data_IF_705536524921
#
_entry.id   IF_705536524921
#
_cell.length_a   1.000
_cell.length_b   1.000
_cell.length_c   1.000
_cell.angle_alpha   90.00
_cell.angle_beta   90.00
_cell.angle_gamma   90.00
#
_symmetry.space_group_name_H-M   'P 1'
#
loop_
_entity.id
_entity.type
_entity.pdbx_description
1 polymer ?
#
# COMPACT_ATOMS: atom_id res chain seq x y z
N UNK A 1 -10.89 0.58 -26.68
CA UNK A 1 -9.62 0.35 -25.53
C UNK A 1 -9.75 0.97 -24.10
N UNK A 2 -10.80 1.84 -23.97
CA UNK A 2 -10.52 2.24 -22.24
C UNK A 2 -10.99 0.71 -21.79
N UNK A 3 -12.21 0.28 -21.87
CA UNK A 3 -12.84 -0.59 -21.14
C UNK A 3 -11.39 -1.83 -20.69
N UNK A 4 -10.51 -1.95 -21.73
CA UNK A 4 -9.59 -2.59 -22.08
C UNK A 4 -8.66 -2.40 -20.84
N UNK A 5 -8.56 -1.24 -20.77
CA UNK A 5 -7.41 -0.57 -19.63
C UNK A 5 -8.24 -0.71 -18.17
N UNK A 6 -9.55 -0.79 -18.04
CA UNK A 6 -10.46 -0.64 -16.79
C UNK A 6 -10.74 -1.83 -16.26
N UNK A 7 -9.90 -3.02 -17.34
CA UNK A 7 -9.93 -4.69 -16.91
C UNK A 7 -9.21 -4.87 -15.60
N UNK A 8 -10.09 -5.37 -14.47
CA UNK A 8 -9.77 -6.14 -13.38
C UNK A 8 -8.45 -7.09 -13.65
N UNK A 9 -7.44 -7.05 -12.80
CA UNK A 9 -6.08 -7.83 -12.68
C UNK A 9 -5.98 -8.75 -11.38
N UNK A 10 -7.03 -8.06 -10.39
CA UNK A 10 -6.76 -9.24 -9.10
C UNK A 10 -8.11 -9.26 -8.92
N UNK A 11 -8.91 -9.48 -10.03
CA UNK A 11 -10.26 -10.50 -10.47
C UNK A 11 -11.03 -10.50 -11.11
N UNK A 12 -12.07 -11.53 -11.14
CA UNK A 12 -13.24 -11.61 -12.46
C UNK A 12 -12.62 -12.15 -13.68
N UNK A 13 -13.24 -12.28 -14.94
CA UNK A 13 -13.33 -13.20 -15.75
C UNK A 13 -11.81 -13.60 -16.39
N UNK A 14 -10.58 -12.78 -16.33
CA UNK A 14 -9.73 -12.23 -17.00
C UNK A 14 -8.82 -13.51 -15.97
N UNK A 15 -8.79 -13.17 -14.96
CA UNK A 15 -7.87 -13.66 -14.04
C UNK A 15 -8.46 -15.61 -13.74
N UNK A 16 -9.70 -15.28 -13.90
CA UNK A 16 -9.95 -16.65 -13.81
C UNK A 16 -9.38 -17.87 -14.97
N UNK A 17 -10.03 -17.11 -16.51
CA UNK A 17 -9.38 -17.25 -17.40
C UNK A 17 -7.96 -17.95 -17.57
N UNK A 18 -7.03 -16.73 -16.96
CA UNK A 18 -5.43 -17.18 -17.22
C UNK A 18 -5.55 -18.63 -16.32
N UNK A 19 -5.61 -18.62 -14.99
CA UNK A 19 -5.75 -19.56 -14.30
C UNK A 19 -6.09 -20.80 -14.53
N UNK A 20 -6.94 -21.22 -15.44
CA UNK A 20 -7.86 -22.41 -16.01
C UNK A 20 -6.58 -22.78 -17.19
N UNK A 21 -6.18 -21.57 -18.05
CA UNK A 21 -5.52 -22.27 -19.32
C UNK A 21 -4.00 -22.74 -18.72
N UNK A 22 -3.37 -22.09 -17.38
CA UNK A 22 -2.33 -21.81 -17.05
C UNK A 22 -2.33 -23.75 -16.34
N UNK A 23 -3.87 -24.12 -15.36
CA UNK A 23 -4.20 -25.17 -15.54
C UNK A 23 -4.66 -26.70 -16.48
N UNK A 24 -5.10 -26.37 -17.00
CA UNK A 24 -5.33 -26.95 -18.35
C UNK A 24 -4.03 -27.35 -19.00
N UNK A 25 -2.72 -26.23 -19.38
CA UNK A 25 -1.29 -26.60 -19.85
C UNK A 25 -0.92 -27.46 -18.93
N UNK A 26 -0.82 -27.32 -17.60
CA UNK A 26 -0.27 -28.61 -16.79
C UNK A 26 -0.66 -29.84 -16.44
N UNK A 27 -1.80 -29.87 -16.52
CA UNK A 27 -2.84 -31.11 -17.02
C UNK A 27 -2.59 -31.96 -18.26
N UNK A 28 -2.42 -30.90 -19.39
CA UNK A 28 -2.52 -31.98 -20.65
C UNK A 28 -0.96 -32.23 -20.49
N UNK A 29 -0.14 -31.55 -19.55
CA UNK A 29 1.45 -32.01 -19.72
C UNK A 29 1.62 -33.60 -19.02
N UNK A 30 0.43 -33.59 -17.97
CA UNK A 30 0.64 -34.39 -16.87
C UNK A 30 -0.12 -35.63 -17.77
N UNK A 31 -0.88 -35.04 -18.29
CA UNK A 31 -1.96 -36.41 -19.07
C UNK A 31 -0.94 -37.52 -19.77
N UNK A 32 -0.40 -38.49 -19.54
CA UNK A 32 0.56 -39.35 -20.16
C UNK A 32 0.57 -40.92 -19.39
N UNK A 33 0.02 -41.61 -20.43
CA UNK A 33 1.02 -42.59 -20.08
C UNK A 33 2.37 -43.22 -19.09
N UNK A 34 2.88 -42.96 -18.24
CA UNK A 34 4.24 -42.99 -17.39
C UNK A 34 4.82 -44.37 -17.45
N UNK A 35 5.68 -44.89 -18.01
CA UNK A 35 6.60 -46.09 -17.05
C UNK A 35 7.07 -45.15 -15.66
N UNK A 36 7.31 -46.29 -15.41
CA UNK A 36 7.61 -46.09 -13.73
C UNK A 36 9.46 -45.04 -13.60
N UNK A 37 10.24 -45.50 -14.78
CA UNK A 37 11.03 -43.78 -14.74
C UNK A 37 10.77 -42.47 -15.69
N UNK A 38 9.68 -42.72 -16.09
CA UNK A 38 9.57 -41.89 -16.61
C UNK A 38 8.47 -40.74 -15.50
N UNK A 39 7.77 -41.87 -14.67
CA UNK A 39 7.14 -41.11 -13.06
C UNK A 39 7.76 -40.87 -12.31
N UNK A 40 8.67 -41.32 -12.04
CA UNK A 40 9.92 -41.09 -11.00
C UNK A 40 10.44 -39.75 -11.66
N UNK A 41 11.43 -39.39 -13.09
CA UNK A 41 11.54 -38.48 -13.33
C UNK A 41 10.72 -36.91 -13.28
N UNK A 42 9.02 -37.17 -13.53
CA UNK A 42 8.36 -35.96 -13.34
C UNK A 42 7.81 -35.79 -11.96
N UNK A 43 7.29 -36.36 -11.17
CA UNK A 43 7.65 -36.35 -9.66
C UNK A 43 8.68 -35.69 -9.53
N UNK A 44 10.10 -36.12 -9.38
CA UNK A 44 11.19 -35.81 -8.92
C UNK A 44 11.43 -34.13 -9.16
N UNK A 45 11.25 -34.03 -10.80
CA UNK A 45 11.40 -32.76 -11.58
C UNK A 45 10.52 -31.36 -10.68
N UNK A 46 9.14 -32.33 -10.11
CA UNK A 46 8.61 -31.42 -9.70
C UNK A 46 8.71 -30.92 -8.30
N UNK A 47 9.16 -32.22 -7.33
CA UNK A 47 9.61 -31.91 -6.21
C UNK A 47 10.58 -30.85 -6.42
N UNK A 48 11.83 -30.92 -7.15
CA UNK A 48 12.96 -30.19 -7.31
C UNK A 48 12.15 -28.62 -7.32
N UNK A 49 11.65 -28.41 -8.87
CA UNK A 49 11.22 -27.38 -8.97
C UNK A 49 10.25 -26.45 -7.62
N UNK A 50 9.44 -27.36 -6.93
CA UNK A 50 8.87 -26.69 -5.65
C UNK A 50 9.93 -26.63 -4.50
N UNK A 51 10.51 -27.14 -4.76
CA UNK A 51 11.88 -27.03 -3.41
C UNK A 51 12.77 -25.97 -3.75
N UNK A 52 13.17 -25.48 -4.99
CA UNK A 52 13.77 -24.13 -5.78
C UNK A 52 13.07 -22.99 -5.37
N UNK A 53 11.72 -23.43 -5.72
CA UNK A 53 10.83 -21.87 -5.59
C UNK A 53 10.98 -21.35 -4.02
N UNK A 54 10.48 -22.65 -2.91
CA UNK A 54 10.68 -22.38 -1.53
C UNK A 54 11.72 -21.47 -1.41
N UNK A 55 12.88 -22.17 -1.87
CA UNK A 55 14.59 -21.93 -1.19
C UNK A 55 14.61 -20.10 -1.39
N UNK A 56 14.20 -20.27 -2.94
CA UNK A 56 14.13 -18.67 -3.73
C UNK A 56 12.65 -17.75 -2.44
N UNK A 57 11.80 -18.29 -2.66
CA UNK A 57 10.75 -17.09 -1.97
C UNK A 57 11.67 -16.88 -0.14
N UNK A 58 12.38 -18.26 0.48
CA UNK A 58 12.61 -17.63 1.96
C UNK A 58 14.26 -17.32 1.26
N UNK A 59 15.03 -17.12 0.41
CA UNK A 59 16.18 -16.54 0.48
C UNK A 59 16.01 -14.82 0.05
N UNK A 60 14.85 -14.26 -0.49
CA UNK A 60 14.72 -12.97 -1.11
C UNK A 60 14.26 -12.63 0.06
N UNK A 61 12.80 -13.11 0.53
CA UNK A 61 12.47 -12.40 1.97
C UNK A 61 12.75 -12.43 2.99
N UNK A 62 13.29 -13.32 3.27
CA UNK A 62 13.76 -13.88 5.03
C UNK A 62 15.64 -13.84 5.13
N UNK A 63 16.26 -14.41 4.18
CA UNK A 63 17.53 -14.17 4.59
C UNK A 63 18.16 -12.64 4.01
N UNK A 64 17.74 -12.22 2.49
CA UNK A 64 18.55 -11.23 2.07
C UNK A 64 17.92 -9.66 2.04
N UNK A 65 16.34 -10.33 2.66
CA UNK A 65 15.36 -9.12 3.11
C UNK A 65 14.74 -7.82 1.79
N UNK A 66 15.10 -8.68 0.32
CA UNK A 66 14.96 -7.55 -0.47
C UNK A 66 13.71 -6.93 -0.78
N UNK A 67 12.87 -7.31 -0.24
CA UNK A 67 11.43 -6.49 -0.26
C UNK A 67 11.48 -6.02 0.92
N UNK A 68 12.34 -5.81 2.27
CA UNK A 68 11.40 -4.88 3.26
C UNK A 68 10.32 -5.00 4.17
N UNK A 69 10.01 -6.43 3.71
CA UNK A 69 8.73 -7.51 3.94
C UNK A 69 8.85 -8.96 4.13
N UNK A 70 8.36 -9.07 4.61
CA UNK A 70 8.28 -10.59 4.54
C UNK A 70 6.78 -10.76 3.70
N UNK A 71 7.46 -12.36 2.49
CA UNK A 71 6.14 -12.53 2.15
C UNK A 71 5.32 -13.46 2.58
N UNK A 72 3.76 -13.00 2.19
CA UNK A 72 2.79 -13.94 2.74
C UNK A 72 3.16 -15.47 2.32
N UNK A 73 2.57 -16.14 2.99
CA UNK A 73 1.95 -17.73 2.96
C UNK A 73 1.57 -18.12 1.47
N UNK A 74 0.41 -16.98 1.35
CA UNK A 74 -0.12 -17.56 -0.51
C UNK A 74 0.75 -16.81 -1.36
N UNK A 75 1.97 -15.84 -1.34
CA UNK A 75 3.11 -15.62 -2.06
C UNK A 75 4.22 -16.35 -2.32
N UNK A 76 4.54 -17.12 -1.41
CA UNK A 76 5.16 -17.86 -1.19
C UNK A 76 4.84 -19.47 -2.23
N UNK A 77 3.90 -19.40 -1.35
CA UNK A 77 2.89 -20.72 -2.27
C UNK A 77 2.62 -20.62 -3.77
N UNK A 78 2.65 -19.40 -4.32
CA UNK A 78 2.68 -19.08 -5.84
C UNK A 78 4.25 -19.23 -6.20
N UNK A 79 4.71 -18.71 -5.80
CA UNK A 79 6.41 -19.21 -6.25
C UNK A 79 6.70 -20.83 -6.28
N UNK A 80 6.56 -21.43 -5.04
CA UNK A 80 6.53 -22.73 -5.40
C UNK A 80 6.18 -23.76 -6.49
N UNK A 81 4.45 -22.87 -6.59
CA UNK A 81 3.96 -23.92 -7.95
C UNK A 81 4.38 -23.53 -9.20
N UNK A 82 4.77 -22.36 -9.65
CA UNK A 82 5.58 -21.75 -10.55
C UNK A 82 6.73 -22.75 -11.18
N UNK A 83 7.71 -22.45 -9.57
CA UNK A 83 8.62 -23.01 -10.02
C UNK A 83 8.40 -24.92 -10.11
N UNK A 84 7.68 -25.56 -9.51
CA UNK A 84 6.83 -26.78 -9.47
C UNK A 84 6.46 -27.13 -11.06
N UNK A 85 5.71 -26.22 -11.83
CA UNK A 85 4.91 -25.95 -12.58
C UNK A 85 5.89 -26.38 -14.05
N UNK A 86 7.56 -25.22 -14.15
CA UNK A 86 8.58 -24.98 -14.86
C UNK A 86 9.43 -26.30 -14.71
N UNK A 87 9.41 -27.16 -13.37
CA UNK A 87 10.34 -27.46 -13.51
C UNK A 87 9.52 -29.10 -14.43
N UNK A 88 8.47 -29.39 -14.25
CA UNK A 88 7.59 -30.23 -15.08
C UNK A 88 7.48 -30.63 -16.55
N UNK A 89 7.55 -28.73 -16.87
CA UNK A 89 7.36 -28.40 -18.20
C UNK A 89 8.90 -28.47 -18.53
N UNK A 90 10.28 -28.62 -18.52
CA UNK A 90 11.17 -28.53 -18.52
C UNK A 90 11.42 -30.50 -18.90
N UNK A 91 11.29 -31.08 -17.79
CA UNK A 91 10.95 -32.16 -18.22
C UNK A 91 10.31 -32.88 -18.68
N UNK A 92 9.42 -32.62 -19.41
CA UNK A 92 8.46 -32.85 -20.56
C UNK A 92 9.51 -32.55 -21.59
N UNK A 93 10.01 -31.31 -22.33
CA UNK A 93 10.79 -30.46 -23.10
C UNK A 93 11.89 -31.65 -23.43
N UNK A 94 12.34 -31.90 -22.38
CA UNK A 94 13.89 -32.98 -22.42
C UNK A 94 13.32 -34.29 -22.77
N UNK A 95 12.46 -35.11 -22.46
CA UNK A 95 12.05 -36.43 -22.08
C UNK A 95 11.36 -36.67 -23.48
N UNK A 96 10.39 -35.75 -24.15
CA UNK A 96 9.69 -36.34 -25.05
C UNK A 96 10.63 -36.89 -26.41
N UNK A 97 12.02 -36.48 -26.40
CA UNK A 97 12.69 -36.94 -27.77
C UNK A 97 12.48 -36.66 -28.68
N UNK A 98 12.78 -37.12 -29.95
CA UNK A 98 13.06 -36.36 -31.34
C UNK A 98 11.53 -36.96 -32.10
N UNK A 99 11.22 -38.07 -31.83
CA UNK A 99 10.13 -38.70 -32.22
C UNK A 99 8.45 -38.09 -32.79
N UNK A 100 8.19 -38.15 -33.98
CA UNK A 100 7.09 -37.55 -34.76
C UNK A 100 5.76 -37.56 -33.82
N UNK A 101 5.78 -38.24 -33.17
CA UNK A 101 3.73 -37.95 -32.05
C UNK A 101 4.20 -37.07 -31.30
N UNK A 102 5.32 -36.61 -30.88
CA UNK A 102 5.28 -35.60 -29.42
C UNK A 102 4.94 -34.08 -29.47
N UNK A 103 6.11 -33.57 -31.12
CA UNK A 103 5.57 -31.90 -30.86
C UNK A 103 4.65 -31.30 -29.98
N UNK A 104 3.55 -31.90 -30.34
CA UNK A 104 2.14 -31.26 -29.44
C UNK A 104 2.53 -31.14 -28.39
N UNK A 105 3.41 -31.67 -27.93
CA UNK A 105 3.36 -32.00 -25.95
C UNK A 105 4.34 -31.00 -25.39
N UNK A 106 5.67 -31.40 -26.90
CA UNK A 106 6.73 -29.88 -26.22
C UNK A 106 6.19 -28.53 -26.29
N UNK A 107 5.23 -28.22 -27.56
CA UNK A 107 4.86 -26.79 -27.67
C UNK A 107 3.32 -26.40 -26.41
N UNK A 108 2.46 -27.20 -25.94
CA UNK A 108 2.28 -27.49 -24.34
C UNK A 108 2.87 -26.59 -23.37
N UNK A 109 3.84 -28.02 -23.33
CA UNK A 109 4.85 -27.80 -22.21
C UNK A 109 5.77 -26.58 -22.13
N UNK A 110 5.92 -25.74 -23.49
CA UNK A 110 6.73 -24.92 -23.47
C UNK A 110 5.55 -23.57 -23.40
N UNK A 111 4.92 -23.54 -23.68
CA UNK A 111 3.48 -22.63 -23.76
C UNK A 111 3.13 -22.69 -21.82
N UNK A 112 3.05 -24.23 -21.38
CA UNK A 112 3.06 -23.79 -19.83
C UNK A 112 3.65 -23.05 -19.12
N UNK A 113 4.87 -22.26 -19.78
CA UNK A 113 5.60 -21.68 -18.72
C UNK A 113 5.49 -20.43 -18.83
N UNK A 114 5.39 -19.53 -19.75
CA UNK A 114 4.83 -18.48 -19.71
C UNK A 114 3.43 -18.39 -18.66
N UNK A 115 2.37 -19.33 -19.17
CA UNK A 115 1.00 -19.40 -18.87
C UNK A 115 0.99 -19.61 -17.00
N UNK A 116 2.01 -20.52 -16.82
CA UNK A 116 2.44 -20.29 -15.09
C UNK A 116 3.21 -18.95 -14.57
N UNK A 117 3.46 -18.55 -15.02
CA UNK A 117 4.48 -17.09 -14.46
C UNK A 117 3.41 -16.15 -14.46
N UNK A 118 2.78 -15.72 -15.47
CA UNK A 118 1.61 -15.27 -15.43
C UNK A 118 0.27 -15.22 -14.58
N UNK A 119 0.40 -16.60 -14.13
CA UNK A 119 -1.49 -17.05 -12.99
C UNK A 119 -0.16 -16.29 -11.74
N UNK A 120 0.91 -17.04 -11.64
CA UNK A 120 2.07 -16.41 -10.53
C UNK A 120 1.56 -15.02 -10.47
N UNK A 121 1.68 -14.08 -11.33
CA UNK A 121 2.07 -12.96 -11.31
C UNK A 121 0.81 -12.06 -10.86
N UNK A 122 -0.55 -12.61 -11.27
CA UNK A 122 -1.65 -12.03 -11.33
C UNK A 122 -1.73 -12.90 -9.74
N UNK A 123 -1.91 -13.64 -9.60
CA UNK A 123 -1.76 -14.48 -7.86
C UNK A 123 -0.94 -14.14 -6.62
N UNK A 124 0.07 -13.32 -6.73
CA UNK A 124 0.94 -12.49 -6.00
C UNK A 124 0.22 -10.49 -5.57
N UNK A 125 -0.22 -10.54 -7.33
CA UNK A 125 -0.70 -9.14 -7.73
C UNK A 125 -1.60 -9.10 -7.16
N UNK A 126 -2.58 -10.30 -6.50
CA UNK A 126 -4.30 -9.84 -5.79
C UNK A 126 -3.82 -10.33 -4.31
N UNK A 127 -2.68 -11.12 -3.87
CA UNK A 127 -2.37 -10.97 -2.83
C UNK A 127 -1.87 -10.00 -2.15
N UNK A 128 -1.52 -9.08 -2.60
CA UNK A 128 -1.35 -7.42 -2.32
C UNK A 128 -1.88 -6.84 -2.23
N UNK A 129 -2.76 -6.76 -3.30
CA UNK A 129 -3.68 -5.81 -3.90
C UNK A 129 -3.37 -4.79 -4.85
N UNK A 130 -2.30 -4.50 -5.21
CA UNK A 130 -1.19 -3.52 -5.66
C UNK A 130 -2.33 -2.76 -6.65
N UNK A 131 -1.92 -3.72 -8.30
CA UNK A 131 -2.78 -3.44 -9.50
C UNK A 131 -3.53 -3.74 -9.51
N UNK A 132 -4.86 -2.87 -9.14
CA UNK A 132 -6.19 -3.27 -9.31
C UNK A 132 -6.48 -3.91 -10.78
N UNK A 133 -6.48 -2.65 -11.77
CA UNK A 133 -6.61 -2.65 -13.27
C UNK A 133 -5.63 -2.89 -13.94
N UNK A 134 -5.84 -3.26 -15.65
CA UNK A 134 -4.48 -2.84 -16.16
C UNK A 134 -4.00 -1.16 -15.95
N UNK A 135 -4.90 -0.43 -16.53
CA UNK A 135 -4.42 1.25 -15.94
C UNK A 135 -3.58 1.33 -15.25
N UNK A 136 -3.87 0.59 -13.86
CA UNK A 136 -2.96 0.64 -12.87
C UNK A 136 -1.40 -0.06 -12.95
N UNK A 137 -1.37 -1.09 -13.50
CA UNK A 137 -0.41 -1.78 -13.97
C UNK A 137 0.50 -1.32 -14.90
N UNK A 138 -0.08 -0.53 -15.93
CA UNK A 138 0.72 0.11 -16.76
C UNK A 138 1.27 1.68 -16.62
N UNK A 139 1.00 2.25 -14.89
CA UNK A 139 0.81 3.10 -14.91
C UNK A 139 0.36 4.64 -15.35
N UNK A 140 -1.16 4.48 -16.21
CA UNK A 140 -1.28 5.06 -17.10
C UNK A 140 -2.18 5.99 -15.85
N UNK A 141 -2.71 7.83 -15.91
CA UNK A 141 -3.44 8.30 -15.44
C UNK A 141 -4.41 7.47 -14.89
N UNK A 142 -4.90 7.83 -13.51
CA UNK A 142 -6.25 7.10 -13.49
C UNK A 142 -7.32 7.80 -13.10
N UNK A 143 -6.99 9.01 -12.50
CA UNK A 143 -7.96 10.68 -12.07
C UNK A 143 -7.45 11.91 -12.84
N UNK A 144 -8.78 12.09 -13.01
CA UNK A 144 -8.33 13.88 -13.87
C UNK A 144 -8.14 15.07 -12.55
N UNK A 145 -7.78 16.31 -13.35
CA UNK A 145 -7.94 17.15 -12.66
C UNK A 145 -8.93 17.06 -11.68
N UNK A 146 -8.80 17.80 -10.44
CA UNK A 146 -9.48 18.23 -9.64
C UNK A 146 -10.08 19.80 -10.23
N UNK A 147 -11.14 19.97 -10.27
CA UNK A 147 -12.08 21.08 -10.80
C UNK A 147 -12.10 22.15 -9.43
N UNK A 148 -11.00 22.57 -9.07
CA UNK A 148 -11.25 23.41 -8.36
C UNK A 148 -11.70 24.47 -7.58
N UNK A 149 -12.35 25.29 -9.11
CA UNK A 149 -13.80 26.18 -8.96
C UNK A 149 -14.99 25.92 -9.45
N UNK A 150 -15.47 24.41 -10.15
CA UNK A 150 -16.47 24.38 -10.33
C UNK A 150 -17.41 24.35 -9.22
N UNK A 151 -18.07 25.54 -8.88
CA UNK A 151 -19.11 25.34 -7.49
C UNK A 151 -19.90 24.46 -7.59
N UNK A 152 -19.53 22.92 -6.95
CA UNK A 152 -20.67 21.85 -7.15
C UNK A 152 -22.05 21.70 -6.94
N UNK A 153 -22.30 21.52 -8.32
CA UNK A 153 -24.10 21.37 -8.20
C UNK A 153 -24.21 20.24 -7.67
N UNK A 154 -23.93 19.91 -6.38
CA UNK A 154 -24.50 18.83 -5.36
C UNK A 154 -26.18 19.01 -5.57
N UNK A 155 -26.01 17.42 -6.54
CA UNK A 155 -27.25 17.32 -6.31
C UNK A 155 -28.06 16.84 -5.13
N UNK A 156 -29.14 17.40 -4.79
CA UNK A 156 -30.17 17.02 -3.72
C UNK A 156 -29.64 15.54 -3.32
N UNK A 157 -29.11 14.74 -2.16
CA UNK A 157 -29.04 13.48 -2.19
C UNK A 157 -27.75 12.77 -2.53
N UNK A 158 -27.04 13.62 -3.12
CA UNK A 158 -25.47 12.80 -3.42
C UNK A 158 -24.78 12.86 -2.07
N UNK A 159 -24.32 11.42 -2.22
CA UNK A 159 -23.54 10.92 -0.45
C UNK A 159 -22.09 10.72 -1.06
N UNK A 160 -21.64 10.41 -2.63
CA UNK A 160 -20.31 10.13 -3.35
C UNK A 160 -19.82 11.40 -3.19
N UNK A 161 -17.98 10.99 -2.77
CA UNK A 161 -17.54 12.29 -3.12
C UNK A 161 -16.79 12.23 -4.60
N UNK A 162 -16.11 13.54 -4.24
CA UNK A 162 -15.18 13.53 -5.76
C UNK A 162 -13.81 13.73 -5.58
N UNK A 163 -12.98 12.90 -6.85
CA UNK A 163 -11.86 12.36 -6.53
C UNK A 163 -10.95 12.72 -7.55
N UNK A 164 -9.58 13.65 -7.56
CA UNK A 164 -8.78 14.53 -8.99
C UNK A 164 -7.44 14.84 -8.00
N UNK A 165 -6.59 15.26 -9.15
CA UNK A 165 -5.63 15.37 -8.84
C UNK A 165 -5.28 16.86 -9.05
N UNK A 166 -4.42 17.19 -8.14
CA UNK A 166 -3.93 18.84 -7.73
C UNK A 166 -2.30 18.87 -7.67
N UNK A 167 -1.44 19.90 -8.05
CA UNK A 167 -0.60 20.75 -7.80
C UNK A 167 -0.44 21.31 -6.69
N UNK A 168 0.00 20.79 -5.11
CA UNK A 168 0.57 21.20 -4.05
C UNK A 168 1.59 22.27 -4.10
N UNK A 169 1.45 23.76 -4.66
CA UNK A 169 2.66 24.28 -4.75
C UNK A 169 4.27 24.14 -3.28
N UNK A 170 5.20 23.71 -3.82
CA UNK A 170 6.24 23.61 -2.69
C UNK A 170 6.92 24.86 -1.91
N UNK A 171 6.14 26.12 -2.22
CA UNK A 171 7.13 27.32 -1.91
C UNK A 171 8.25 27.31 -1.02
N UNK A 172 7.87 26.72 0.40
CA UNK A 172 8.96 26.87 1.20
C UNK A 172 9.83 25.84 1.20
N UNK A 173 9.49 24.69 0.97
CA UNK A 173 10.19 23.07 0.85
C UNK A 173 11.16 23.19 -0.59
N UNK A 174 10.77 23.61 -1.54
CA UNK A 174 11.06 23.08 -2.91
C UNK A 174 11.24 21.87 -3.33
N UNK A 175 10.33 21.25 -2.26
CA UNK A 175 10.45 19.52 -2.79
C UNK A 175 9.44 19.38 -3.94
N UNK A 176 10.83 18.42 -5.02
CA UNK A 176 10.15 17.78 -6.63
C UNK A 176 8.66 17.34 -6.04
N UNK A 177 7.70 17.25 -5.74
CA UNK A 177 6.59 16.62 -5.45
C UNK A 177 5.48 16.15 -6.67
N UNK A 178 5.63 14.68 -7.06
CA UNK A 178 4.53 14.54 -8.00
C UNK A 178 3.03 15.20 -7.58
N UNK A 179 1.94 15.36 -8.81
CA UNK A 179 0.63 15.57 -8.11
C UNK A 179 -0.04 15.20 -7.07
N UNK A 180 -0.37 15.47 -6.00
CA UNK A 180 -1.81 14.79 -5.25
C UNK A 180 -2.84 14.85 -5.29
N UNK A 181 -3.46 13.64 -4.52
CA UNK A 181 -4.79 13.02 -5.19
C UNK A 181 -5.30 14.06 -3.81
N UNK A 182 -6.55 14.24 -4.15
CA UNK A 182 -7.47 14.81 -3.09
C UNK A 182 -8.94 14.07 -3.17
N UNK A 183 -9.54 13.42 -2.40
CA UNK A 183 -10.88 13.12 -1.95
C UNK A 183 -11.73 14.25 -1.59
N UNK A 184 -12.91 14.56 -2.46
CA UNK A 184 -14.22 15.34 -1.65
C UNK A 184 -15.00 15.22 -1.39
N UNK A 185 -15.56 15.23 -0.14
CA UNK A 185 -17.09 14.19 0.30
C UNK A 185 -18.20 15.65 -0.09
N UNK A 186 -19.39 14.88 -0.30
CA UNK A 186 -20.21 15.73 -0.82
C UNK A 186 -20.32 17.04 -0.14
N UNK A 187 -20.20 16.51 1.07
CA UNK A 187 -20.69 18.20 1.77
C UNK A 187 -19.36 19.06 1.79
N UNK A 188 -18.43 18.81 1.02
CA UNK A 188 -17.78 19.83 0.50
C UNK A 188 -17.61 20.27 -0.26
N UNK A 189 -18.77 19.92 -0.83
CA UNK A 189 -19.07 20.15 -2.86
C UNK A 189 -20.48 20.96 -2.85
N UNK A 190 -20.68 21.89 -1.62
CA UNK A 190 -21.93 22.64 -1.54
C UNK A 190 -21.52 24.55 -1.13
N UNK A 191 -22.43 25.15 -2.07
CA UNK A 191 -22.28 26.50 -1.84
C UNK A 191 -21.69 27.07 -0.75
N UNK A 192 -22.14 26.43 0.22
CA UNK A 192 -21.46 26.78 1.72
C UNK A 192 -21.01 25.81 2.72
N UNK A 193 -19.66 24.71 2.13
CA UNK A 193 -19.58 24.12 2.89
C UNK A 193 -19.36 24.06 4.44
N UNK A 194 -19.62 23.48 5.37
CA UNK A 194 -19.41 23.15 6.60
C UNK A 194 -17.45 22.81 6.63
N UNK A 195 -17.50 23.61 7.77
CA UNK A 195 -15.74 23.09 8.49
C UNK A 195 -15.64 21.61 8.24
N UNK A 196 -14.63 20.97 7.15
CA UNK A 196 -14.70 19.76 7.95
C UNK A 196 -13.15 19.62 8.43
N UNK A 197 -13.70 18.13 9.07
CA UNK A 197 -11.87 17.90 9.45
C UNK A 197 -11.37 17.08 8.17
N UNK A 198 -10.35 17.17 8.65
CA UNK A 198 -8.78 16.80 7.27
C UNK A 198 -8.09 15.45 7.66
N UNK A 199 -7.78 14.44 6.97
CA UNK A 199 -6.74 13.92 6.66
C UNK A 199 -5.60 13.58 6.02
N UNK A 200 -4.39 13.90 6.09
CA UNK A 200 -3.10 14.25 5.25
C UNK A 200 -2.83 12.53 5.37
N UNK A 201 -2.73 11.72 4.36
CA UNK A 201 -2.73 10.13 3.58
C UNK A 201 -1.35 9.80 2.78
N UNK A 202 -0.50 9.25 3.59
CA UNK A 202 0.67 8.75 2.79
C UNK A 202 0.66 7.46 2.13
N UNK A 203 1.46 7.21 1.04
CA UNK A 203 1.70 6.20 0.64
C UNK A 203 2.41 4.97 1.38
N UNK A 204 2.24 4.00 0.47
CA UNK A 204 3.48 3.16 0.74
C UNK A 204 4.89 3.50 -0.57
N UNK A 205 5.87 2.46 -0.13
CA UNK A 205 6.94 3.18 -1.18
C UNK A 205 7.42 1.29 -1.38
N UNK A 206 7.45 1.07 -2.56
CA UNK A 206 7.64 2.05 -3.73
C UNK A 206 5.78 2.19 -3.72
N UNK A 207 5.40 3.01 -4.53
CA UNK A 207 3.66 3.92 -4.43
C UNK A 207 3.90 5.14 -4.89
N UNK A 208 2.52 5.63 -5.52
CA UNK A 208 2.09 6.96 -5.60
C UNK A 208 0.85 7.50 -4.78
N UNK A 209 0.31 8.43 -4.86
CA UNK A 209 -0.81 9.18 -3.71
C UNK A 209 -1.90 8.21 -4.75
N UNK A 210 -1.93 7.87 -6.05
CA UNK A 210 -3.02 7.34 -6.59
C UNK A 210 -3.42 6.07 -5.86
N UNK A 211 -2.08 5.05 -5.47
CA UNK A 211 -2.58 3.84 -4.57
C UNK A 211 -3.33 3.61 -3.42
N UNK A 212 -3.44 4.58 -3.16
CA UNK A 212 -4.27 4.49 -1.16
C UNK A 212 -5.57 4.48 -1.99
N UNK A 213 -6.03 4.83 -3.06
CA UNK A 213 -7.59 4.89 -3.81
C UNK A 213 -7.55 3.57 -4.21
N UNK A 214 -7.20 3.63 -5.30
CA UNK A 214 -7.08 2.45 -6.52
C UNK A 214 -6.89 1.22 -5.59
N UNK A 215 -5.49 0.61 -4.74
CA UNK A 215 -5.75 -0.20 -4.23
C UNK A 215 -5.71 -0.36 -2.74
N UNK A 216 -5.75 0.54 -2.19
CA UNK A 216 -6.52 1.15 -0.87
C UNK A 216 -7.93 1.39 -0.66
N UNK A 217 -8.78 1.63 -1.81
CA UNK A 217 -10.22 1.55 -1.67
C UNK A 217 -10.25 2.48 -0.71
N UNK A 218 -10.07 3.62 -0.43
CA UNK A 218 -10.27 4.56 0.38
C UNK A 218 -11.54 5.31 -0.15
N UNK A 219 -11.72 5.90 -1.24
CA UNK A 219 -12.73 6.30 -1.81
C UNK A 219 -14.13 5.69 -1.78
N UNK A 220 -14.38 4.60 -1.68
CA UNK A 220 -15.21 3.55 -1.76
C UNK A 220 -15.67 3.76 0.39
N UNK A 221 -14.33 3.26 0.76
CA UNK A 221 -14.66 3.26 2.42
C UNK A 221 -15.20 4.59 2.79
N UNK A 222 -14.83 5.98 2.37
CA UNK A 222 -14.92 7.04 2.82
C UNK A 222 -16.64 7.60 2.15
N UNK A 223 -16.94 6.63 1.01
CA UNK A 223 -18.30 6.63 -0.08
C UNK A 223 -19.32 6.02 1.12
N UNK A 224 -18.97 5.00 1.59
CA UNK A 224 -20.06 3.98 2.23
C UNK A 224 -19.88 4.76 3.71
N UNK A 225 -18.77 5.68 4.52
CA UNK A 225 -19.23 6.45 5.31
C UNK A 225 -20.28 6.84 5.02
N UNK A 226 -20.06 8.25 4.39
CA UNK A 226 -20.94 9.44 3.83
C UNK A 226 -22.18 8.85 3.56
N UNK A 227 -22.54 7.59 3.07
CA UNK A 227 -24.11 7.55 2.89
C UNK A 227 -24.81 7.76 3.98
N UNK A 228 -24.46 7.14 5.27
CA UNK A 228 -24.90 7.40 6.78
C UNK A 228 -24.97 8.46 7.62
N UNK A 229 -23.96 9.62 6.79
CA UNK A 229 -23.26 10.67 7.34
C UNK A 229 -23.85 11.70 6.78
N UNK A 230 -24.57 11.79 6.32
CA UNK A 230 -25.60 12.97 5.67
C UNK A 230 -24.40 13.54 4.45
N UNK A 231 -23.59 12.73 4.04
CA UNK A 231 -22.52 13.37 2.32
C UNK A 231 -21.15 13.23 3.62
N UNK A 232 -21.10 13.66 4.80
CA UNK A 232 -20.08 14.27 5.63
C UNK A 232 -18.98 12.80 5.70
N UNK A 233 -17.72 13.22 5.19
CA UNK A 233 -16.60 12.34 5.73
C UNK A 233 -15.15 13.79 6.05
N UNK A 234 -14.25 13.18 6.68
CA UNK A 234 -13.06 13.76 6.31
C UNK A 234 -12.56 14.26 4.89
N UNK A 235 -11.57 15.34 4.68
CA UNK A 235 -11.36 15.66 2.97
C UNK A 235 -10.38 14.60 3.19
N UNK A 236 -9.80 13.93 2.27
CA UNK A 236 -8.17 13.36 2.47
C UNK A 236 -7.34 13.82 1.49
N UNK A 237 -6.33 14.86 1.96
CA UNK A 237 -5.29 14.69 1.44
C UNK A 237 -4.29 14.12 1.14
N UNK A 238 -3.34 13.64 -0.33
CA UNK A 238 -2.95 12.70 -0.47
C UNK A 238 -1.72 13.29 -1.63
N UNK A 239 -0.55 13.67 -0.67
CA UNK A 239 0.48 14.56 -0.85
C UNK A 239 1.74 13.37 -1.23
N UNK A 240 2.00 14.18 -2.14
CA UNK A 240 3.11 12.96 -2.76
C UNK A 240 4.65 12.88 -1.79
N UNK A 241 4.73 12.09 -1.06
CA UNK A 241 5.95 12.32 -0.03
C UNK A 241 7.83 11.35 -0.75
N UNK A 242 6.97 11.13 -1.86
CA UNK A 242 8.71 10.30 -2.40
C UNK A 242 9.05 11.14 -3.75
N UNK A 243 8.49 12.13 -4.12
CA UNK A 243 8.75 12.94 -5.55
C UNK A 243 8.93 11.97 -6.58
N UNK A 244 9.22 10.31 -6.48
CA UNK A 244 9.30 9.90 -7.62
C UNK A 244 9.02 8.10 -6.84
N UNK A 245 8.38 7.00 -7.25
CA UNK A 245 7.81 6.04 -7.48
C UNK A 245 9.08 5.11 -6.46
N UNK A 246 9.75 5.17 -6.47
CA UNK A 246 11.21 4.30 -6.03
C UNK A 246 11.93 5.17 -5.23
N UNK A 247 11.68 6.37 -5.08
CA UNK A 247 12.47 7.30 -3.98
C UNK A 247 12.08 7.05 -2.91
N UNK A 248 12.84 7.37 -1.69
CA UNK A 248 12.52 7.75 -0.42
C UNK A 248 13.33 8.46 0.83
N UNK A 249 12.87 9.66 0.65
CA UNK A 249 13.31 11.11 1.16
C UNK A 249 12.74 10.47 3.18
N UNK A 250 12.04 9.87 3.17
CA UNK A 250 12.09 9.67 4.83
C UNK A 250 11.19 10.36 5.28
N UNK A 251 10.49 10.70 4.92
CA UNK A 251 10.00 12.36 5.68
C UNK A 251 11.01 13.29 6.64
N UNK A 252 12.46 13.33 5.89
CA UNK A 252 13.05 14.07 6.62
C UNK A 252 13.33 15.30 5.54
N UNK A 253 13.76 16.11 5.98
CA UNK A 253 14.73 16.92 4.91
C UNK A 253 16.34 16.94 5.11
N UNK A 254 16.43 16.89 3.65
CA UNK A 254 17.79 16.50 3.10
C UNK A 254 18.35 16.11 2.22
N UNK A 255 19.42 15.61 1.53
CA UNK A 255 19.71 15.92 0.16
C UNK A 255 18.99 15.22 -0.92
N UNK A 256 18.05 14.37 -0.54
CA UNK A 256 17.09 13.92 -1.25
C UNK A 256 15.61 14.15 -1.52
N UNK A 257 15.49 15.69 -1.02
CA UNK A 257 14.76 16.30 -0.94
C UNK A 257 14.39 16.99 0.62
N UNK A 258 13.20 18.39 0.26
CA UNK A 258 12.50 18.29 1.95
C UNK A 258 11.27 18.25 2.32
N UNK A 259 11.50 16.64 2.18
CA UNK A 259 9.84 16.24 2.10
C UNK A 259 9.09 16.59 3.32
N UNK A 260 9.70 16.59 4.66
CA UNK A 260 9.59 17.12 6.06
C UNK A 260 8.67 18.33 6.19
N UNK A 261 9.82 19.72 5.29
CA UNK A 261 8.97 20.84 5.16
C UNK A 261 7.88 20.78 4.55
N UNK A 262 7.93 20.35 3.00
CA UNK A 262 6.47 20.01 2.06
C UNK A 262 5.03 19.33 3.00
N UNK A 263 5.47 18.14 3.93
CA UNK A 263 4.19 17.82 4.46
C UNK A 263 3.95 18.34 5.37
N UNK A 264 4.45 19.49 6.26
CA UNK A 264 4.20 19.77 7.56
C UNK A 264 4.38 21.59 7.15
N UNK A 265 4.33 22.31 6.25
CA UNK A 265 4.60 23.31 5.87
C UNK A 265 3.59 23.65 4.41
N UNK A 266 4.12 23.35 3.77
CA UNK A 266 3.65 23.76 2.50
C UNK A 266 1.91 23.13 2.09
N UNK A 267 1.72 21.68 2.33
CA UNK A 267 0.82 21.15 2.37
C UNK A 267 -0.58 21.34 3.76
N UNK A 268 -0.12 21.70 4.39
CA UNK A 268 -1.35 22.16 5.40
C UNK A 268 -1.44 23.66 4.99
N UNK A 269 -0.67 24.74 4.82
CA UNK A 269 -0.78 26.03 4.12
C UNK A 269 -1.42 25.86 2.68
N UNK A 270 -2.13 24.96 2.19
CA UNK A 270 -2.44 24.49 0.65
C UNK A 270 -4.13 24.31 1.04
N UNK A 271 -4.01 23.26 1.81
CA UNK A 271 -5.16 22.85 2.48
C UNK A 271 -6.09 23.72 2.91
N UNK A 272 -5.46 24.42 3.90
CA UNK A 272 -6.17 25.80 4.60
C UNK A 272 -6.99 26.85 3.78
N UNK A 273 -5.97 27.03 2.97
CA UNK A 273 -6.18 28.16 1.28
C UNK A 273 -7.07 27.70 0.58
N UNK A 274 -7.14 26.45 0.71
CA UNK A 274 -8.15 25.63 -0.25
C UNK A 274 -9.47 25.38 -0.12
N UNK A 275 -10.18 24.70 1.53
CA UNK A 275 -10.81 24.05 1.39
C UNK A 275 -11.15 24.88 2.95
N UNK A 276 -12.59 24.47 2.93
CA UNK A 276 -13.58 24.25 4.52
C UNK A 276 -13.09 23.55 5.63
N UNK A 277 -11.34 23.65 6.45
CA UNK A 277 -11.34 23.12 7.18
C UNK A 277 -11.00 23.75 8.81
N UNK A 278 -11.19 22.11 9.51
CA UNK A 278 -10.87 22.65 10.90
C UNK A 278 -9.98 23.73 10.97
N UNK A 279 -9.46 24.45 12.00
CA UNK A 279 -8.30 25.09 12.53
C UNK A 279 -7.17 24.51 13.73
N UNK A 280 -8.41 23.69 14.47
CA UNK A 280 -7.19 23.17 15.33
C UNK A 280 -6.77 21.75 15.05
N UNK A 281 -6.00 21.45 15.93
CA UNK A 281 -4.95 19.90 15.41
C UNK A 281 -6.13 18.50 15.99
N UNK A 282 -7.30 19.01 16.64
CA UNK A 282 -8.03 18.05 16.90
C UNK A 282 -9.00 17.54 15.64
N UNK A 283 -9.36 18.92 14.51
CA UNK A 283 -9.77 18.01 13.60
C UNK A 283 -9.06 17.65 12.24
N UNK A 284 -7.51 17.67 12.88
CA UNK A 284 -6.20 17.01 11.69
C UNK A 284 -5.91 15.95 12.00
N UNK A 285 -5.96 15.05 10.97
CA UNK A 285 -5.37 13.84 11.10
C UNK A 285 -4.34 13.11 9.86
N UNK A 286 -3.20 12.57 10.59
CA UNK A 286 -2.12 12.06 9.47
C UNK A 286 -1.96 10.97 9.49
N UNK A 287 -1.77 10.34 8.25
CA UNK A 287 -2.20 8.32 8.14
C UNK A 287 -1.10 8.12 6.68
N UNK A 288 -0.66 7.04 7.32
CA UNK A 288 -0.41 6.06 6.19
C UNK A 288 0.02 5.00 6.03
N UNK A 289 0.58 4.15 5.17
CA UNK A 289 0.74 2.95 5.29
C UNK A 289 2.51 2.42 5.14
N UNK A 290 2.97 1.56 5.61
CA UNK A 290 4.17 0.90 5.42
C UNK A 290 4.98 2.43 5.42
N UNK A 291 6.29 2.69 4.85
CA UNK A 291 6.61 3.76 4.78
C UNK A 291 5.79 5.10 4.79
N UNK A 292 4.72 5.30 4.45
CA UNK A 292 4.11 6.23 4.74
C UNK A 292 2.86 6.56 6.41
N UNK A 293 3.25 4.96 6.70
CA UNK A 293 2.95 4.58 8.31
C UNK A 293 4.03 5.64 9.01
N UNK A 294 5.47 5.05 8.54
CA UNK A 294 6.36 5.24 9.59
C UNK A 294 6.79 6.83 9.34
N UNK A 295 6.31 7.52 8.19
CA UNK A 295 6.26 9.17 7.92
C UNK A 295 4.98 9.73 9.25
N UNK A 296 3.77 9.01 8.93
CA UNK A 296 2.99 9.42 9.26
C UNK A 296 2.99 9.81 11.51
N UNK A 297 3.64 8.59 11.78
CA UNK A 297 4.45 8.45 13.04
C UNK A 297 5.32 9.58 13.65
N UNK A 298 6.70 9.57 12.38
CA UNK A 298 7.04 10.77 12.40
C UNK A 298 7.19 12.50 13.20
N UNK A 299 6.15 12.41 11.69
CA UNK A 299 5.53 13.73 11.33
C UNK A 299 4.45 14.09 12.35
N UNK A 300 3.44 13.24 12.79
CA UNK A 300 2.29 13.36 13.65
C UNK A 300 2.99 13.37 15.32
N UNK A 301 4.13 12.86 15.87
CA UNK A 301 4.63 13.19 17.03
C UNK A 301 5.36 14.26 17.04
N UNK A 302 5.93 14.30 16.28
CA UNK A 302 6.92 15.88 16.17
C UNK A 302 5.78 16.92 15.64
N UNK A 303 4.80 17.13 15.62
CA UNK A 303 4.60 18.04 14.97
C UNK A 303 2.44 17.83 15.88
N UNK A 304 2.63 18.06 16.70
CA UNK A 304 1.37 17.58 17.77
C UNK A 304 0.33 18.87 17.64
N UNK A 305 0.43 19.90 17.05
CA UNK A 305 0.60 21.34 17.23
C UNK A 305 -0.32 21.23 15.83
N UNK A 306 0.34 20.68 14.84
CA UNK A 306 -0.91 20.54 13.66
C UNK A 306 -1.57 18.87 13.52
N UNK A 307 -1.33 18.27 13.79
CA UNK A 307 -1.87 16.93 14.03
C UNK A 307 -2.50 16.09 15.27
N UNK A 308 -3.66 16.37 15.76
CA UNK A 308 -4.04 15.65 16.67
C UNK A 308 -4.68 13.95 16.71
N UNK A 309 -3.98 14.03 15.49
CA UNK A 309 -4.82 11.96 15.58
C UNK A 309 -3.10 11.39 14.71
N UNK A 310 -2.79 10.31 14.72
CA UNK A 310 -2.08 9.61 13.73
C UNK A 310 -2.90 8.24 13.59
N UNK A 311 -2.76 7.72 12.62
CA UNK A 311 -2.97 6.55 11.90
C UNK A 311 -1.77 6.04 11.28
N UNK A 312 -1.24 5.01 12.03
CA UNK A 312 0.23 4.62 11.82
C UNK A 312 -0.25 3.23 10.83
N UNK A 313 -0.40 2.75 9.65
CA UNK A 313 -0.58 1.38 9.37
C UNK A 313 0.82 0.77 8.86
N UNK A 314 1.24 -0.22 9.48
CA UNK A 314 2.60 -1.12 9.11
C UNK A 314 3.67 -0.03 9.06
N UNK A 315 4.01 0.56 9.96
CA UNK A 315 5.32 1.83 9.94
C UNK A 315 6.47 1.01 10.55
N UNK A 316 7.44 1.23 10.24
CA UNK A 316 8.68 0.87 10.61
C UNK A 316 9.26 0.91 11.98
N UNK A 317 10.21 1.09 12.81
CA UNK A 317 10.75 1.79 13.71
C UNK A 317 11.90 2.51 13.47
N UNK A 318 11.80 2.54 12.75
CA UNK A 318 13.30 3.72 11.72
C UNK A 318 12.91 3.97 10.55
N UNK A 319 12.89 5.08 9.93
CA UNK A 319 13.25 5.48 8.63
C UNK A 319 14.21 4.63 7.79
N UNK A 320 13.86 4.02 6.42
CA UNK A 320 14.50 2.82 5.56
C UNK A 320 14.54 3.69 4.33
N UNK A 321 15.77 3.46 3.97
CA UNK A 321 16.19 3.81 2.15
C UNK A 321 17.50 2.77 2.30
N UNK A 322 17.16 1.26 1.99
CA UNK A 322 17.90 0.10 2.16
C UNK A 322 18.85 -0.37 3.22
N UNK A 323 19.86 -0.34 3.60
CA UNK A 323 20.12 -0.63 4.68
C UNK A 323 20.75 0.48 5.25
N UNK A 324 21.03 0.20 6.89
CA UNK A 324 20.88 1.13 7.98
C UNK A 324 22.28 2.14 7.65
N UNK A 325 23.54 1.63 7.23
CA UNK A 325 24.43 2.60 6.09
C UNK A 325 24.12 3.32 5.05
N UNK A 326 23.71 2.72 3.85
CA UNK A 326 23.24 3.91 3.48
C UNK A 326 22.05 4.84 3.37
N UNK A 327 21.10 4.43 4.69
CA UNK A 327 20.08 5.33 4.88
C UNK A 327 20.92 6.43 5.62
N UNK A 328 21.54 6.28 6.39
CA UNK A 328 22.49 6.76 7.55
C UNK A 328 23.20 8.37 6.66
N UNK A 329 24.08 7.39 5.29
CA UNK A 329 24.80 8.58 4.69
C UNK A 329 23.98 8.98 3.16
N UNK A 330 22.42 8.14 2.86
CA UNK A 330 21.98 8.85 2.05
C UNK A 330 20.92 10.11 2.55
N UNK A 331 20.59 9.60 3.50
CA UNK A 331 19.33 10.60 4.46
C UNK A 331 19.75 11.94 5.24
N UNK A 332 20.93 11.38 5.87
CA UNK A 332 21.45 12.29 7.26
C UNK A 332 23.18 12.37 6.77
N UNK A 333 23.28 12.40 6.08
CA UNK A 333 24.89 12.96 5.68
C UNK A 333 26.05 12.49 6.40
N UNK A 334 25.70 10.92 7.02
CA UNK A 334 26.49 10.43 7.39
C UNK A 334 26.43 10.26 8.54
N UNK A 335 25.46 11.02 9.39
CA UNK A 335 25.14 11.32 10.76
C UNK A 335 24.33 10.30 11.66
N UNK A 336 24.82 9.45 12.05
CA UNK A 336 24.22 8.25 13.00
C UNK A 336 23.34 8.94 14.50
N UNK A 337 23.59 9.81 15.16
CA UNK A 337 22.86 10.37 15.97
C UNK A 337 21.60 11.72 15.28
N UNK A 338 21.67 12.05 13.81
CA UNK A 338 20.52 12.39 13.60
C UNK A 338 18.98 11.36 12.90
N UNK A 339 19.86 10.20 12.81
CA UNK A 339 19.40 9.14 11.97
C UNK A 339 18.72 8.42 13.32
N UNK A 340 19.35 7.98 14.26
CA UNK A 340 18.78 7.36 16.02
C UNK A 340 17.73 8.53 16.47
N UNK A 341 17.89 9.91 16.20
CA UNK A 341 16.54 10.53 16.87
C UNK A 341 15.61 10.98 16.08
N UNK A 342 15.58 10.49 14.09
CA UNK A 342 14.83 10.44 13.28
C UNK A 342 13.95 9.06 13.39
N UNK A 343 13.92 7.91 14.79
CA UNK A 343 13.17 6.88 14.42
C UNK A 343 11.73 7.59 15.17
N UNK A 344 11.07 6.95 15.17
CA UNK A 344 9.51 7.54 15.90
C UNK A 344 9.32 7.10 17.46
N UNK A 345 10.29 6.12 17.81
CA UNK A 345 10.03 6.01 18.99
C UNK A 345 11.20 6.82 19.72
N UNK A 346 12.09 7.63 19.45
CA UNK A 346 12.75 8.72 19.94
C UNK A 346 12.05 10.19 19.99
N UNK A 347 11.64 10.38 18.81
CA UNK A 347 10.60 11.44 18.42
C UNK A 347 9.04 11.34 19.49
N UNK A 348 8.89 10.17 19.60
CA UNK A 348 7.44 10.25 20.91
C UNK A 348 8.57 10.71 22.43
N UNK A 349 9.78 10.03 22.56
CA UNK A 349 10.03 10.35 23.98
C UNK A 349 10.58 11.53 23.78
N UNK A 350 10.90 12.17 22.69
CA UNK A 350 11.41 13.92 22.84
C UNK A 350 10.49 15.07 23.17
N UNK A 351 9.03 14.55 22.79
CA UNK A 351 8.01 15.58 22.81
C UNK A 351 7.03 15.20 24.26
N UNK A 352 7.26 14.00 24.87
CA UNK A 352 6.22 13.75 26.07
C UNK A 352 6.58 14.83 27.09
N UNK A 353 5.83 15.15 28.49
CA UNK A 353 4.31 13.82 27.68
C UNK A 353 3.37 14.62 26.57
N UNK A 354 2.58 13.87 25.90
CA UNK A 354 1.18 14.28 25.11
C UNK A 354 0.41 14.43 25.61
N UNK A 355 -0.65 15.43 26.06
CA UNK A 355 -1.85 15.21 26.26
C UNK A 355 -2.88 14.91 26.03
N UNK A 356 -3.04 15.54 24.50
CA UNK A 356 -4.12 15.06 23.48
C UNK A 356 -3.70 14.57 22.18
N UNK A 357 -3.08 13.67 22.05
CA UNK A 357 -2.43 13.14 20.28
C UNK A 357 -3.13 11.55 20.81
N UNK A 358 -3.77 11.12 19.84
CA UNK A 358 -4.32 9.78 19.96
C UNK A 358 -3.71 9.40 18.45
N UNK A 359 -3.31 7.99 18.41
CA UNK A 359 -2.38 7.14 17.85
C UNK A 359 -3.62 5.84 17.65
N UNK A 360 -3.26 5.53 16.42
CA UNK A 360 -4.07 4.00 16.20
C UNK A 360 -2.79 4.02 15.04
N UNK A 361 -2.32 2.37 16.07
CA UNK A 361 -1.53 1.65 14.98
C UNK A 361 -2.70 0.65 14.50
N UNK A 362 -1.95 0.12 13.05
CA UNK A 362 -2.69 -0.87 12.33
C UNK A 362 -1.82 -1.90 11.44
N UNK A 363 -2.24 -3.33 11.96
CA UNK A 363 -1.11 -4.23 11.21
C UNK A 363 -1.90 -5.27 10.65
N UNK A 364 -1.54 -6.05 9.41
CA UNK A 364 -1.77 -7.77 9.43
C UNK A 364 -1.13 -8.36 10.02
N UNK A 365 -2.29 -9.25 10.53
CA UNK A 365 -2.24 -10.36 11.52
C UNK A 365 -0.96 -11.53 11.43
N UNK A 366 -1.14 -11.88 9.32
CA UNK A 366 -0.08 -12.39 9.27
C UNK A 366 1.56 -11.79 8.87
N UNK A 367 1.57 -10.60 9.17
CA UNK A 367 2.98 -10.12 9.19
C UNK A 367 3.41 -9.70 10.60
N UNK A 368 4.28 -10.57 11.47
CA UNK A 368 4.81 -10.72 12.51
C UNK A 368 6.11 -10.01 12.84
N UNK A 369 6.56 -9.67 11.83
CA UNK A 369 7.48 -8.74 11.97
C UNK A 369 6.83 -6.72 12.17
N UNK A 370 6.19 -6.63 11.71
CA UNK A 370 5.55 -5.60 11.69
C UNK A 370 4.44 -5.40 12.88
N UNK A 371 4.19 -6.25 13.02
CA UNK A 371 3.10 -6.95 14.72
C UNK A 371 4.12 -6.38 15.68
N UNK A 372 5.32 -6.85 15.72
CA UNK A 372 6.06 -6.20 16.24
C UNK A 372 6.45 -5.70 16.21
N UNK A 373 6.93 -4.86 15.77
CA UNK A 373 7.19 -3.12 15.57
C UNK A 373 6.38 -2.40 16.12
N UNK A 374 4.72 -2.60 15.42
CA UNK A 374 3.35 -1.63 15.72
C UNK A 374 3.57 -2.04 17.47
N UNK A 375 3.43 -3.20 18.22
CA UNK A 375 3.71 -3.56 19.64
C UNK A 375 4.70 -2.66 20.55
N UNK A 376 5.77 -2.46 19.87
CA UNK A 376 6.93 -1.63 20.38
C UNK A 376 6.65 -0.31 20.57
N UNK A 377 6.31 0.45 18.85
CA UNK A 377 5.90 1.99 18.95
C UNK A 377 4.56 2.20 20.06
N UNK A 378 3.95 1.19 19.73
CA UNK A 378 2.74 1.68 20.55
C UNK A 378 3.01 1.86 22.08
N UNK A 379 3.81 0.60 22.75
CA UNK A 379 4.02 0.86 23.91
C UNK A 379 4.88 2.20 24.40
N UNK A 380 5.70 2.41 23.45
CA UNK A 380 6.42 3.88 23.40
C UNK A 380 5.46 5.18 23.57
N UNK A 381 4.58 5.16 22.84
CA UNK A 381 3.51 6.05 22.40
C UNK A 381 2.80 6.14 24.22
N UNK A 382 2.37 5.11 24.66
CA UNK A 382 1.36 4.83 25.77
C UNK A 382 2.35 5.68 26.51
N UNK A 383 3.38 5.01 26.60
CA UNK A 383 5.13 5.70 27.90
C UNK A 383 5.35 7.04 27.68
N UNK A 384 4.77 7.76 25.84
CA UNK A 384 5.13 9.32 26.08
C UNK A 384 3.62 9.84 26.61
N UNK A 385 2.75 9.29 27.10
CA UNK A 385 1.13 10.04 27.55
C UNK A 385 0.47 10.23 26.10
N UNK A 386 0.65 9.19 25.06
CA UNK A 386 -0.74 9.92 24.13
C UNK A 386 -1.74 8.35 24.22
N UNK A 387 -2.74 8.75 23.95
CA UNK A 387 -4.23 7.85 24.11
C UNK A 387 -4.08 6.53 22.28
N UNK A 388 -3.45 5.46 23.45
CA UNK A 388 -3.40 4.65 21.86
C UNK A 388 -4.51 3.96 21.45
N UNK A 389 -4.12 2.89 20.37
CA UNK A 389 -5.32 1.58 20.12
C UNK A 389 -4.31 0.94 18.79
N UNK A 390 -4.31 -0.59 18.76
CA UNK A 390 -3.80 -1.20 17.99
C UNK A 390 -4.85 -2.01 17.27
N UNK A 391 -4.85 -2.06 16.02
CA UNK A 391 -5.85 -2.60 14.87
C UNK A 391 -5.39 -3.92 14.50
N UNK A 392 -5.55 -4.88 14.58
CA UNK A 392 -4.77 -6.04 13.91
C UNK A 392 -5.41 -6.87 13.00
N UNK A 393 -5.47 -6.81 11.66
CA UNK A 393 -6.38 -7.29 10.67
C UNK A 393 -6.19 -8.75 10.57
N UNK A 394 -7.14 -9.68 10.56
CA UNK A 394 -7.10 -10.84 10.09
C UNK A 394 -7.36 -11.68 9.04
N UNK A 395 -6.24 -12.44 8.84
CA UNK A 395 -6.15 -13.07 7.68
C UNK A 395 -4.89 -12.08 6.25
N UNK A 396 -5.10 -11.48 6.35
CA UNK A 396 -3.84 -10.05 6.07
C UNK A 396 -2.82 -10.32 6.20
N UNK A 397 -1.81 -9.57 5.64
CA UNK A 397 -0.07 -9.75 6.20
C UNK A 397 0.33 -7.93 5.75
N UNK A 398 1.54 -7.18 4.90
CA UNK A 398 2.06 -6.22 4.37
C UNK A 398 1.50 -6.09 3.20
N UNK A 399 -0.25 -5.97 2.98
CA UNK A 399 -0.53 -5.32 2.20
C UNK A 399 -1.75 -4.53 1.87
N UNK A 400 -2.35 -4.19 0.83
CA UNK A 400 -3.56 -3.46 0.57
C UNK A 400 -4.64 -3.83 1.37
N UNK A 401 -4.78 -5.12 1.76
CA UNK A 401 -6.50 -5.46 2.54
C UNK A 401 -6.13 -5.26 3.84
N UNK A 402 -4.92 -5.05 4.32
CA UNK A 402 -4.46 -4.42 5.22
C UNK A 402 -5.11 -2.86 5.79
N UNK A 403 -4.36 -2.49 4.68
CA UNK A 403 -4.93 -0.88 4.38
C UNK A 403 -6.35 -0.62 4.98
N UNK A 404 -7.04 -1.68 3.79
CA UNK A 404 -8.40 -1.48 3.74
C UNK A 404 -9.32 -2.08 5.00
N UNK A 405 -8.76 -3.08 5.56
CA UNK A 405 -9.71 -3.10 7.04
C UNK A 405 -8.99 -1.86 8.12
N UNK A 406 -7.77 -1.41 7.77
CA UNK A 406 -7.20 -0.06 9.03
C UNK A 406 -8.14 1.24 8.72
N UNK A 407 -8.57 1.55 7.84
CA UNK A 407 -9.82 2.37 7.36
C UNK A 407 -11.01 1.90 7.80
N UNK A 408 -11.46 1.17 7.35
CA UNK A 408 -12.96 0.77 7.87
C UNK A 408 -13.07 0.82 9.25
N UNK A 409 -12.30 0.32 10.00
CA UNK A 409 -11.98 -0.09 11.79
C UNK A 409 -11.52 1.11 12.13
N UNK A 410 -10.62 2.01 11.44
CA UNK A 410 -10.26 3.39 11.94
C UNK A 410 -10.95 4.87 11.81
N UNK A 411 -12.19 4.18 11.07
CA UNK A 411 -12.69 5.87 10.14
C UNK A 411 -13.90 6.28 11.16
N UNK A 412 -14.74 5.23 11.69
CA UNK A 412 -15.64 5.70 12.67
C UNK A 412 -14.83 6.19 14.25
N UNK A 413 -13.51 5.88 14.22
CA UNK A 413 -12.69 6.73 15.57
C UNK A 413 -12.41 7.64 15.16
N UNK A 414 -11.90 8.12 14.31
CA UNK A 414 -11.05 9.10 13.51
C UNK A 414 -12.21 10.42 13.38
N UNK A 415 -13.28 9.89 12.99
CA UNK A 415 -14.80 10.63 12.88
C UNK A 415 -15.28 11.11 14.22
N UNK A 416 -15.26 10.43 15.00
CA UNK A 416 -15.83 11.03 16.16
C UNK A 416 -14.63 11.77 17.42
N UNK A 417 -13.58 11.38 17.12
CA UNK A 417 -12.17 12.20 17.09
C UNK A 417 -12.08 13.68 16.89
N UNK A 418 -12.12 13.43 15.30
CA UNK A 418 -12.06 15.28 14.87
C UNK A 418 -13.72 15.81 14.58
N UNK A 419 -14.61 15.23 15.51
CA UNK A 419 -15.98 15.98 15.80
C UNK A 419 -16.43 16.12 14.69
N UNK A 420 -16.55 15.20 13.79
CA UNK A 420 -17.52 14.40 12.56
C UNK A 420 -18.64 14.51 13.59
N UNK A 421 -20.14 14.90 13.27
CA UNK A 421 -21.20 14.44 14.21
C UNK A 421 -21.88 13.30 13.79
N UNK A 422 -22.03 12.33 15.05
CA UNK A 422 -22.71 11.20 14.64
C UNK A 422 -23.94 11.90 15.12
N UNK A 423 -24.95 12.51 13.68
CA UNK A 423 -26.04 12.34 13.84
C UNK A 423 -26.63 11.27 13.65
N UNK A 424 -27.35 11.21 15.16
CA UNK A 424 -28.35 9.33 15.21
C UNK A 424 -29.09 8.91 14.31
#
# INVERSE_FOLDING_TARGET
MAALLDTSIVAGPVVVVLYVLAGLALVLVLARRYSGTALFRAAASLAAGALLGWVIAWLTSDVWDLFGVSLSMVTRGWVVVVFAGIGLAINTVIGTGTGTGNGWRRGVAIAAIPLCLLAAAAGINADFGQYTTVRAALGLPLYGALDGTAVPTSVVGETAGSIGTVTIPATVSGFDARPAIVYLPAAARIAHPPVLPVVVMLSGQPGTPADVFTAGKLDAILDAYAATHSGQTPIVVVPDQLGAADRNPMCVDSALGNSATYLTVDVPAWIRSTFSVAESPAGWAIAGFSQGGTCSIQLGAAHPELFGTILDISGELVPRNGDAAHTIQTGFAGNAAAYAAAAPAAILAAHAPYSNLKIIFAVGAGDARFLAWANTLDAAATAAGADTQLIVSPGTAHDWHTVQFAWTTALPLLAARTGLAVTP
#
